data_IF_772085838904
#
_entry.id   IF_772085838904
#
_cell.length_a   1.000
_cell.length_b   1.000
_cell.length_c   1.000
_cell.angle_alpha   90.00
_cell.angle_beta   90.00
_cell.angle_gamma   90.00
#
_symmetry.space_group_name_H-M   'P 1'
#
loop_
_entity.id
_entity.type
_entity.pdbx_description
1 polymer ?
#
# COMPACT_ATOMS: atom_id res chain seq x y z
N UNK A 1 6.54 -28.58 7.40
CA UNK A 1 6.27 -27.41 6.15
C UNK A 1 6.37 -27.82 4.84
N UNK A 2 5.17 -28.13 3.78
CA UNK A 2 5.36 -28.05 2.61
C UNK A 2 6.02 -26.97 1.81
N UNK A 3 6.40 -27.17 0.52
CA UNK A 3 6.85 -25.88 -0.40
C UNK A 3 5.46 -25.03 -0.44
N UNK A 4 4.76 -25.57 -0.88
CA UNK A 4 3.23 -24.28 -0.87
C UNK A 4 3.10 -23.99 0.51
N UNK A 5 3.42 -24.23 1.46
CA UNK A 5 2.96 -23.49 3.10
C UNK A 5 4.11 -22.43 2.95
N UNK A 6 5.58 -22.56 2.55
CA UNK A 6 6.35 -21.84 2.61
C UNK A 6 6.21 -20.44 1.82
N UNK A 7 5.69 -20.90 0.69
CA UNK A 7 4.93 -19.89 -0.62
C UNK A 7 4.02 -18.80 0.11
N UNK A 8 3.19 -19.47 0.61
CA UNK A 8 1.81 -18.83 1.29
C UNK A 8 2.73 -17.76 2.09
N UNK A 9 3.24 -18.40 3.31
CA UNK A 9 3.83 -17.57 4.37
C UNK A 9 4.45 -16.41 3.81
N UNK A 10 5.68 -16.72 2.72
CA UNK A 10 6.45 -15.35 2.02
C UNK A 10 5.09 -14.29 1.46
N UNK A 11 4.11 -14.73 0.78
CA UNK A 11 3.07 -14.21 0.20
C UNK A 11 2.83 -13.01 1.39
N UNK A 12 2.08 -14.08 2.28
CA UNK A 12 1.62 -13.24 3.50
C UNK A 12 2.56 -12.16 4.38
N UNK A 13 3.98 -12.12 4.25
CA UNK A 13 4.91 -11.31 4.59
C UNK A 13 4.87 -9.99 3.65
N UNK A 14 5.10 -10.31 2.16
CA UNK A 14 4.91 -9.43 1.40
C UNK A 14 3.97 -8.72 1.72
N UNK A 15 2.59 -9.12 1.54
CA UNK A 15 1.52 -8.32 1.62
C UNK A 15 1.45 -7.35 2.81
N UNK A 16 1.52 -7.85 3.81
CA UNK A 16 1.85 -6.98 5.57
C UNK A 16 2.61 -5.91 4.81
N UNK A 17 3.73 -6.22 4.47
CA UNK A 17 4.84 -4.95 4.45
C UNK A 17 4.19 -3.90 3.53
N UNK A 18 3.44 -4.60 2.26
CA UNK A 18 2.69 -3.67 1.12
C UNK A 18 1.77 -3.13 2.15
N UNK A 19 1.01 -3.32 2.96
CA UNK A 19 0.14 -2.48 3.41
C UNK A 19 0.44 -1.43 4.91
N UNK A 20 1.63 -2.26 5.26
CA UNK A 20 2.37 -1.29 6.03
C UNK A 20 2.98 0.19 5.53
N UNK A 21 3.67 0.06 4.03
CA UNK A 21 3.76 1.34 3.36
C UNK A 21 3.16 1.95 2.55
N UNK A 22 1.96 1.28 2.64
CA UNK A 22 0.32 2.25 2.12
C UNK A 22 -0.01 2.97 3.17
N UNK A 23 -0.05 2.65 4.61
CA UNK A 23 -0.06 3.36 5.76
C UNK A 23 0.25 4.22 5.98
N UNK A 24 1.93 3.95 6.17
CA UNK A 24 3.14 4.75 6.57
C UNK A 24 2.82 6.55 4.96
N UNK A 25 2.81 6.11 4.10
CA UNK A 25 2.54 6.76 2.58
C UNK A 25 1.42 7.48 2.90
N UNK A 26 0.08 7.33 3.71
CA UNK A 26 -0.83 7.86 4.04
C UNK A 26 -0.84 8.89 4.70
N UNK A 27 -0.08 8.70 6.15
CA UNK A 27 -0.02 9.25 7.14
C UNK A 27 0.91 10.63 6.65
N UNK A 28 2.15 10.15 5.53
CA UNK A 28 3.43 11.22 5.48
C UNK A 28 2.36 12.03 4.55
N UNK A 29 1.42 11.65 3.65
CA UNK A 29 1.29 12.58 2.50
C UNK A 29 -0.55 13.27 3.43
N UNK A 30 -0.76 13.17 4.92
CA UNK A 30 -1.38 13.85 5.34
C UNK A 30 -0.62 15.17 6.20
N UNK A 31 0.37 14.38 6.80
CA UNK A 31 1.19 15.10 7.64
C UNK A 31 2.04 16.60 6.67
N UNK A 32 1.90 16.44 5.77
CA UNK A 32 2.51 17.31 4.74
C UNK A 32 1.47 18.52 4.00
N UNK A 33 0.32 18.12 4.04
CA UNK A 33 -0.99 18.62 3.20
C UNK A 33 -0.44 18.76 1.68
N UNK A 34 -0.07 17.32 1.08
CA UNK A 34 0.25 17.17 -0.44
C UNK A 34 -0.52 16.31 -0.55
N UNK A 35 -1.33 16.16 -2.06
CA UNK A 35 -2.29 15.15 -2.54
C UNK A 35 -1.30 13.74 -3.09
N UNK A 36 -2.72 13.12 -2.84
CA UNK A 36 -1.85 11.46 -3.10
C UNK A 36 -2.74 10.98 -4.19
N UNK A 37 -1.54 10.86 -5.73
CA UNK A 37 -1.67 10.57 -7.18
C UNK A 37 -2.29 8.99 -6.65
N UNK A 38 -2.78 9.06 -7.67
CA UNK A 38 -3.21 6.91 -7.69
C UNK A 38 -3.63 6.87 -9.29
N UNK A 39 -3.56 5.75 -9.83
CA UNK A 39 -4.60 5.14 -11.04
C UNK A 39 -5.83 4.74 -10.56
N UNK A 40 -7.02 4.85 -10.50
CA UNK A 40 -8.27 3.90 -10.62
C UNK A 40 -8.74 3.94 -11.73
N UNK A 41 -9.39 3.15 -12.26
CA UNK A 41 -10.32 2.68 -13.74
C UNK A 41 -9.24 3.12 -14.86
N UNK A 42 -8.27 2.88 -14.85
CA UNK A 42 -7.50 3.56 -16.16
C UNK A 42 -7.40 4.99 -15.46
N UNK A 43 -7.78 5.87 -14.81
CA UNK A 43 -7.44 6.95 -15.09
C UNK A 43 -6.89 7.41 -13.54
N UNK A 44 -5.94 8.70 -13.67
CA UNK A 44 -5.19 8.90 -12.63
C UNK A 44 -6.54 10.37 -11.94
N UNK A 45 -6.08 9.86 -10.57
CA UNK A 45 -6.79 10.28 -9.78
C UNK A 45 -6.10 10.92 -8.77
N UNK A 46 -6.46 12.41 -7.86
CA UNK A 46 -5.56 13.31 -7.09
C UNK A 46 -6.60 13.12 -5.98
N UNK A 47 -6.43 12.65 -4.91
CA UNK A 47 -6.84 12.85 -3.46
C UNK A 47 -6.11 13.37 -2.50
N UNK A 48 -7.11 14.67 -2.18
CA UNK A 48 -6.92 14.90 -0.83
C UNK A 48 -6.45 14.61 0.66
N UNK A 49 -5.33 15.39 1.23
CA UNK A 49 -5.09 14.53 2.68
C UNK A 49 -6.50 15.25 3.30
N UNK A 50 -7.39 14.39 4.02
CA UNK A 50 -7.91 14.64 4.74
C UNK A 50 -7.78 14.49 5.89
#
# INVERSE_FOLDING_TARGET
MTETEKHINEKNKILKGLEKVYEKLIAFKKARNSKLVVIRNNKIVKINPE
#
